data_IF_749032217899
#
_entry.id   IF_749032217899
#
_cell.length_a   1.000
_cell.length_b   1.000
_cell.length_c   1.000
_cell.angle_alpha   90.00
_cell.angle_beta   90.00
_cell.angle_gamma   90.00
#
_symmetry.space_group_name_H-M   'P 1'
#
loop_
_entity.id
_entity.type
_entity.pdbx_description
1 polymer ?
#
# COMPACT_ATOMS: atom_id res chain seq x y z
N UNK A 1 4.76 -32.53 -36.61
CA UNK A 1 3.73 -30.79 -36.71
C UNK A 1 4.86 -30.46 -35.87
N UNK A 2 5.62 -29.10 -36.22
CA UNK A 2 6.60 -28.44 -35.16
C UNK A 2 5.55 -27.79 -34.42
N UNK A 3 5.26 -27.56 -33.49
CA UNK A 3 4.97 -26.33 -32.15
C UNK A 3 5.61 -24.93 -32.61
N UNK A 4 5.36 -24.39 -32.97
CA UNK A 4 6.14 -23.18 -33.11
C UNK A 4 5.93 -22.45 -31.95
N UNK A 5 6.61 -22.15 -30.62
CA UNK A 5 6.50 -21.40 -29.58
C UNK A 5 6.44 -19.90 -30.05
N UNK A 6 5.38 -19.37 -30.41
CA UNK A 6 5.50 -17.83 -30.32
C UNK A 6 6.02 -17.02 -29.29
N UNK A 7 7.26 -16.17 -28.71
CA UNK A 7 7.13 -15.20 -27.85
C UNK A 7 6.38 -14.25 -27.34
N UNK A 8 5.67 -14.95 -26.10
CA UNK A 8 4.45 -14.31 -25.40
C UNK A 8 4.69 -13.07 -24.87
N UNK A 9 6.56 -12.91 -24.63
CA UNK A 9 6.73 -11.65 -23.94
C UNK A 9 6.00 -10.25 -24.26
N UNK A 10 5.79 -9.27 -23.52
CA UNK A 10 5.56 -8.20 -23.46
C UNK A 10 6.01 -6.97 -22.92
N UNK A 11 6.52 -6.01 -23.21
CA UNK A 11 7.45 -4.79 -22.54
C UNK A 11 5.96 -4.05 -22.03
N UNK A 12 4.78 -3.95 -22.27
CA UNK A 12 4.03 -3.31 -21.32
C UNK A 12 3.27 -4.19 -20.59
N UNK A 13 3.13 -3.71 -19.30
CA UNK A 13 1.88 -4.31 -18.45
C UNK A 13 0.37 -4.54 -19.21
N UNK A 14 -0.23 -5.15 -18.74
CA UNK A 14 -1.52 -5.18 -18.92
C UNK A 14 -2.46 -4.59 -18.34
N UNK A 15 -2.16 -4.63 -16.70
CA UNK A 15 -2.69 -3.81 -15.55
C UNK A 15 -1.56 -3.23 -14.97
N UNK A 16 -1.56 -2.03 -15.89
CA UNK A 16 -0.81 -0.95 -14.97
C UNK A 16 -1.06 -0.33 -13.45
N UNK A 17 -0.11 0.13 -13.24
CA UNK A 17 -0.35 0.84 -11.65
C UNK A 17 -1.13 2.31 -11.77
N UNK A 18 -2.14 1.84 -10.87
CA UNK A 18 -3.05 2.96 -11.03
C UNK A 18 -2.96 3.70 -9.18
N UNK A 19 -2.39 5.20 -9.51
CA UNK A 19 -2.32 5.59 -8.21
C UNK A 19 -3.45 5.55 -7.09
N UNK A 20 -4.51 6.22 -8.10
CA UNK A 20 -5.85 6.62 -7.42
C UNK A 20 -6.24 5.77 -6.67
N UNK A 21 -6.59 4.12 -7.13
CA UNK A 21 -6.95 3.01 -6.72
C UNK A 21 -6.56 2.77 -5.27
N UNK A 22 -5.45 3.09 -5.20
CA UNK A 22 -4.12 2.73 -4.60
C UNK A 22 -4.39 3.75 -3.20
N UNK A 23 -4.55 4.94 -3.63
CA UNK A 23 -4.90 5.99 -3.00
C UNK A 23 -6.18 5.84 -1.87
N UNK A 24 -6.93 5.69 -2.88
CA UNK A 24 -8.40 5.13 -2.44
C UNK A 24 -8.50 4.06 -1.49
N UNK A 25 -7.98 3.09 -1.62
CA UNK A 25 -8.09 1.99 -0.71
C UNK A 25 -7.05 2.17 0.46
N UNK A 26 -6.09 2.68 0.20
CA UNK A 26 -5.11 2.83 1.67
C UNK A 26 -5.88 4.09 2.26
N UNK A 27 -6.45 5.32 2.16
CA UNK A 27 -7.33 5.86 2.82
C UNK A 27 -8.36 4.97 3.45
N UNK A 28 -9.44 4.35 2.62
CA UNK A 28 -10.25 3.72 3.55
C UNK A 28 -9.89 2.71 4.43
N UNK A 29 -8.50 1.54 4.09
CA UNK A 29 -8.12 1.23 5.46
C UNK A 29 -7.57 2.00 6.71
N UNK A 30 -6.84 3.25 6.37
CA UNK A 30 -6.73 3.76 7.65
C UNK A 30 -8.01 4.68 8.05
N UNK A 31 -9.12 5.02 7.39
CA UNK A 31 -10.40 5.52 8.12
C UNK A 31 -10.81 4.55 9.17
N UNK A 32 -10.94 3.22 8.23
CA UNK A 32 -12.02 2.29 8.96
C UNK A 32 -11.01 1.70 10.14
N UNK A 33 -9.44 1.55 10.67
CA UNK A 33 -9.03 0.92 11.69
C UNK A 33 -8.40 2.48 12.91
N UNK A 34 -8.30 3.78 12.01
CA UNK A 34 -7.99 4.70 12.92
C UNK A 34 -9.42 5.86 13.20
N UNK A 35 -10.97 5.56 12.97
CA UNK A 35 -11.53 6.59 13.24
C UNK A 35 -12.36 6.49 14.63
N UNK A 36 -11.41 5.47 15.17
CA UNK A 36 -11.80 5.32 16.42
C UNK A 36 -10.85 5.35 17.82
N UNK A 37 -9.44 4.94 16.93
CA UNK A 37 -8.43 4.70 17.80
C UNK A 37 -7.74 6.35 18.64
N UNK A 38 -7.27 6.11 19.92
CA UNK A 38 -6.63 6.84 20.33
C UNK A 38 -5.28 6.68 20.57
N UNK A 39 -4.22 7.51 20.24
CA UNK A 39 -2.95 7.65 20.29
C UNK A 39 -2.34 7.15 21.30
N UNK A 40 -1.49 5.76 21.04
CA UNK A 40 -1.27 5.24 22.08
C UNK A 40 0.59 4.49 21.90
N UNK A 41 1.57 5.49 22.46
CA UNK A 41 2.86 5.06 22.03
C UNK A 41 3.44 3.58 21.85
N UNK A 42 2.78 3.17 23.14
CA UNK A 42 3.38 1.58 23.20
C UNK A 42 2.49 0.56 22.26
N UNK A 43 1.76 0.63 21.65
CA UNK A 43 1.11 -0.09 21.01
C UNK A 43 1.31 0.92 18.78
N UNK A 44 2.18 1.67 18.61
CA UNK A 44 2.50 2.61 17.96
C UNK A 44 3.41 1.75 16.89
N UNK A 45 3.97 0.70 17.52
CA UNK A 45 4.90 -0.08 16.72
C UNK A 45 3.99 -1.16 15.48
N UNK A 46 3.14 -1.73 16.57
CA UNK A 46 2.77 -2.97 16.21
C UNK A 46 1.52 -2.34 15.12
N UNK A 47 0.91 -1.29 15.57
CA UNK A 47 0.23 -0.44 14.54
C UNK A 47 0.72 -0.18 13.72
N UNK A 48 1.55 0.21 13.29
CA UNK A 48 2.29 0.54 12.21
C UNK A 48 2.60 -0.77 11.21
N UNK A 49 3.11 -1.37 12.00
CA UNK A 49 3.27 -2.61 11.23
C UNK A 49 2.11 -3.64 10.72
N UNK A 50 1.05 -3.43 11.20
CA UNK A 50 -0.49 -4.00 11.11
C UNK A 50 -1.06 -2.96 9.90
N UNK A 51 -0.73 -2.04 10.05
CA UNK A 51 -1.85 -0.78 8.99
C UNK A 51 -0.35 -1.21 7.39
N UNK A 52 0.91 -1.35 7.56
CA UNK A 52 1.78 -1.33 6.45
C UNK A 52 1.25 -2.69 5.62
N UNK A 53 1.02 -3.85 6.60
CA UNK A 53 0.56 -4.75 6.09
C UNK A 53 -0.42 -5.06 5.51
N UNK A 54 -1.63 -4.83 6.31
CA UNK A 54 -2.97 -4.50 5.50
C UNK A 54 -3.21 -4.27 4.30
N UNK A 55 -2.18 -2.68 3.93
CA UNK A 55 -2.45 -1.90 2.73
C UNK A 55 -1.36 -2.70 1.99
N UNK A 56 -0.54 -3.05 1.93
CA UNK A 56 0.29 -4.59 1.38
C UNK A 56 -0.26 -4.95 0.65
N UNK A 57 -1.02 -5.88 1.18
CA UNK A 57 -1.76 -7.29 0.85
C UNK A 57 -2.93 -6.40 0.03
N UNK A 58 -3.83 -5.39 0.18
CA UNK A 58 -4.69 -4.67 0.05
C UNK A 58 -4.26 -4.39 -1.88
N UNK A 59 -2.84 -3.76 -1.83
CA UNK A 59 -2.49 -3.61 -3.07
C UNK A 59 -2.33 -4.21 -4.08
N UNK A 60 -1.22 -5.64 -3.52
CA UNK A 60 -1.28 -6.84 -4.26
C UNK A 60 -2.16 -7.13 -4.79
N UNK A 61 -3.80 -7.14 -3.82
CA UNK A 61 -5.01 -7.51 -4.42
C UNK A 61 -5.51 -7.42 -5.66
N UNK A 62 -5.40 -6.14 -5.78
CA UNK A 62 -5.22 -5.33 -7.81
C UNK A 62 -4.59 -6.12 -8.36
N UNK A 63 -3.44 -6.64 -8.30
CA UNK A 63 -2.91 -7.65 -9.76
C UNK A 63 -2.15 -6.67 -10.62
N UNK A 64 -1.57 -5.61 -10.19
CA UNK A 64 -0.62 -5.07 -10.89
C UNK A 64 0.21 -5.44 -10.79
N UNK A 65 0.94 -5.69 -12.93
CA UNK A 65 1.98 -6.07 -13.33
C UNK A 65 3.67 -5.87 -13.32
N UNK A 66 4.26 -6.62 -12.51
CA UNK A 66 5.56 -6.15 -12.61
C UNK A 66 6.52 -5.50 -11.50
N UNK A 67 5.08 -5.25 -10.23
CA UNK A 67 5.95 -3.94 -9.52
C UNK A 67 6.24 -4.76 -8.06
N UNK A 68 7.12 -3.89 -7.44
CA UNK A 68 8.00 -4.35 -6.18
C UNK A 68 7.34 -2.94 -5.30
N UNK A 69 6.49 -3.43 -4.19
CA UNK A 69 5.73 -2.09 -3.50
C UNK A 69 6.59 -2.56 -1.81
N UNK A 70 6.60 -1.28 -1.72
CA UNK A 70 7.16 -0.52 -0.39
C UNK A 70 6.29 -0.08 0.31
N UNK A 71 5.69 -0.20 1.53
CA UNK A 71 4.65 0.39 2.39
C UNK A 71 5.72 0.70 3.68
N UNK A 72 5.41 2.27 4.00
CA UNK A 72 6.21 2.38 5.22
C UNK A 72 4.91 3.26 5.74
N UNK A 73 4.79 3.57 7.09
CA UNK A 73 3.86 4.30 8.06
C UNK A 73 4.28 5.08 9.19
N UNK A 74 3.67 5.56 9.29
CA UNK A 74 3.95 7.08 10.17
C UNK A 74 2.84 7.33 10.58
N UNK A 75 3.09 7.25 12.39
CA UNK A 75 1.76 7.62 13.08
C UNK A 75 2.34 8.43 14.32
N UNK A 76 2.16 9.92 14.23
CA UNK A 76 3.02 10.59 15.39
C UNK A 76 1.48 11.40 15.87
N UNK A 77 1.64 11.67 17.31
CA UNK A 77 0.99 12.21 18.22
C UNK A 77 0.64 13.85 17.45
N UNK A 78 -0.02 14.91 17.60
CA UNK A 78 -0.46 15.85 17.50
C UNK A 78 -0.01 16.64 18.19
N UNK A 79 1.46 17.11 18.76
CA UNK A 79 1.49 18.28 20.17
C UNK A 79 1.62 19.43 19.39
N UNK A 80 1.77 19.95 18.62
CA UNK A 80 1.54 21.50 17.71
C UNK A 80 3.38 21.76 17.77
N UNK A 81 3.67 20.63 17.01
CA UNK A 81 5.28 20.31 16.47
C UNK A 81 4.93 20.35 14.88
N UNK A 82 5.32 20.97 14.14
CA UNK A 82 5.39 20.77 12.40
C UNK A 82 6.29 19.84 12.22
N UNK A 83 5.05 19.04 11.13
CA UNK A 83 5.87 17.36 10.71
C UNK A 83 5.82 17.79 8.94
N UNK A 84 7.10 17.73 8.62
CA UNK A 84 7.32 17.62 6.79
C UNK A 84 7.56 16.32 6.51
N UNK A 85 7.05 15.68 5.79
CA UNK A 85 7.14 14.51 5.40
C UNK A 85 6.95 15.07 3.71
N UNK A 86 8.67 14.46 3.14
CA UNK A 86 9.29 14.92 1.95
C UNK A 86 8.98 13.80 0.91
#
# INVERSE_FOLDING_TARGET
AQKTSANTYRLEPRNKFQHNLVRAKAQAILTNKLQHSQYDGASGPSLCASLSEEILNAVKAFEFDRYKYVVSTLIVQKAEQAMIVS
#
